data_IF_176082703192
#
_entry.id   IF_176082703192
#
_cell.length_a   1.000
_cell.length_b   1.000
_cell.length_c   1.000
_cell.angle_alpha   90.00
_cell.angle_beta   90.00
_cell.angle_gamma   90.00
#
_symmetry.space_group_name_H-M   'P 1'
#
loop_
_entity.id
_entity.type
_entity.pdbx_description
1 polymer ?
#
# COMPACT_ATOMS: atom_id res chain seq x y z
N UNK A 1 -10.96 16.74 9.66
CA UNK A 1 -11.09 17.45 8.31
C UNK A 1 -9.22 17.32 8.45
N UNK A 2 -8.33 16.58 8.10
CA UNK A 2 -7.02 17.15 7.69
C UNK A 2 -6.56 17.46 5.96
N UNK A 3 -5.82 18.48 6.00
CA UNK A 3 -5.59 19.24 5.17
C UNK A 3 -4.93 18.70 3.65
N UNK A 4 -5.29 18.32 2.43
CA UNK A 4 -4.71 18.47 1.32
C UNK A 4 -3.50 18.84 1.50
N UNK A 5 -2.43 18.34 1.87
CA UNK A 5 -1.07 18.14 1.39
C UNK A 5 -0.91 17.61 -0.28
N UNK A 6 -0.41 18.37 -0.97
CA UNK A 6 -0.14 17.79 -2.59
C UNK A 6 0.66 16.49 -2.23
N UNK A 7 0.47 15.34 -1.92
CA UNK A 7 0.69 14.38 -1.72
C UNK A 7 0.28 13.20 -0.85
N UNK A 8 -0.40 11.83 -1.80
CA UNK A 8 -1.15 11.29 -1.23
C UNK A 8 -1.34 10.70 0.20
N UNK A 9 -2.41 10.58 1.21
CA UNK A 9 -2.19 10.57 2.49
C UNK A 9 -2.13 8.89 2.60
N UNK A 10 -2.52 8.77 1.34
CA UNK A 10 -1.39 6.45 1.67
C UNK A 10 -0.32 6.14 1.86
N UNK A 11 0.67 7.49 2.00
CA UNK A 11 2.18 7.03 3.04
C UNK A 11 1.98 6.70 4.26
N UNK A 12 0.71 7.48 4.83
CA UNK A 12 0.09 7.58 6.09
C UNK A 12 -0.48 6.44 6.76
N UNK A 13 -1.29 5.82 5.65
CA UNK A 13 -2.73 4.68 5.50
C UNK A 13 -1.27 3.19 6.43
N UNK A 14 -2.57 3.10 7.07
CA UNK A 14 -1.64 1.61 8.72
C UNK A 14 -2.63 0.50 8.44
N UNK A 15 -2.40 -0.46 9.08
CA UNK A 15 -2.79 -1.58 9.00
C UNK A 15 -4.18 -1.61 9.65
N UNK A 16 -4.58 -0.73 10.89
CA UNK A 16 -5.83 0.14 11.28
C UNK A 16 -6.84 0.76 10.27
N UNK A 17 -6.35 1.67 9.66
CA UNK A 17 -7.15 2.33 8.39
C UNK A 17 -7.40 1.68 7.66
N UNK A 18 -6.60 0.04 6.93
CA UNK A 18 -7.10 -0.79 5.79
C UNK A 18 -8.22 -1.75 6.74
N UNK A 19 -8.29 -2.14 8.40
CA UNK A 19 -9.28 -2.98 8.89
C UNK A 19 -10.55 -2.28 8.79
N UNK A 20 -10.68 -1.03 9.60
CA UNK A 20 -11.49 0.23 9.20
C UNK A 20 -12.59 0.59 8.46
N UNK A 21 -11.38 0.22 7.18
CA UNK A 21 -11.95 0.96 5.62
C UNK A 21 -12.91 -0.19 4.82
N UNK A 22 -13.92 0.44 4.16
CA UNK A 22 -14.76 -0.41 3.00
C UNK A 22 -14.04 -1.10 1.75
N UNK A 23 -14.83 -1.66 1.32
CA UNK A 23 -13.80 -2.27 -0.26
C UNK A 23 -13.80 -1.38 -0.78
N UNK A 24 -14.52 -0.46 -1.05
CA UNK A 24 -13.90 0.65 -2.10
C UNK A 24 -12.65 1.47 -1.38
N UNK A 25 -12.76 2.31 -0.23
CA UNK A 25 -11.78 2.84 0.51
C UNK A 25 -9.91 2.07 0.48
N UNK A 26 -10.38 0.62 0.37
CA UNK A 26 -9.10 -0.43 0.43
C UNK A 26 -9.10 -0.06 -1.04
N UNK A 27 -9.53 -0.53 -2.34
CA UNK A 27 -9.15 -0.76 -3.63
C UNK A 27 -8.20 0.79 -3.98
N UNK A 28 -9.23 2.02 -3.38
CA UNK A 28 -8.46 3.03 -3.84
C UNK A 28 -7.22 3.90 -3.03
N UNK A 29 -7.04 3.00 -1.40
CA UNK A 29 -5.53 3.13 -0.75
C UNK A 29 -4.75 2.36 -1.77
N UNK A 30 -4.83 1.32 -2.70
CA UNK A 30 -3.85 0.32 -3.18
C UNK A 30 -3.65 1.51 -4.30
N UNK A 31 -4.51 2.00 -4.95
CA UNK A 31 -4.52 3.15 -6.27
C UNK A 31 -3.63 4.06 -6.03
N UNK A 32 -3.64 4.76 -4.59
CA UNK A 32 -2.85 5.75 -4.19
C UNK A 32 -1.44 5.63 -3.77
N UNK A 33 -1.07 4.42 -2.73
CA UNK A 33 -0.03 3.83 -2.88
C UNK A 33 0.87 3.43 -4.02
N UNK A 34 0.52 2.97 -4.84
CA UNK A 34 0.72 2.73 -6.54
C UNK A 34 1.47 3.50 -6.83
N UNK A 35 0.48 5.26 -7.05
CA UNK A 35 0.76 6.18 -7.56
C UNK A 35 1.69 7.10 -6.89
N UNK A 36 1.78 6.94 -5.34
CA UNK A 36 2.96 7.17 -4.73
C UNK A 36 4.31 6.57 -4.96
N UNK A 37 4.48 5.73 -5.38
CA UNK A 37 5.75 4.70 -5.02
C UNK A 37 6.10 5.24 -6.75
N UNK A 38 5.40 4.99 -7.44
CA UNK A 38 5.48 5.43 -9.00
C UNK A 38 5.86 7.48 -9.51
N UNK A 39 5.49 7.72 -8.37
CA UNK A 39 5.37 9.37 -9.28
C UNK A 39 7.12 9.95 -9.15
N UNK A 40 7.24 10.63 -9.82
CA UNK A 40 8.54 11.44 -10.33
C UNK A 40 9.05 12.26 -9.11
N UNK A 41 10.68 11.54 -9.54
CA UNK A 41 11.47 11.69 -8.27
C UNK A 41 12.19 10.48 -6.94
N UNK A 42 10.48 9.43 -7.00
CA UNK A 42 10.89 8.60 -6.35
C UNK A 42 12.14 7.57 -6.62
N UNK A 43 12.64 6.85 -5.63
CA UNK A 43 13.75 5.95 -5.99
C UNK A 43 13.48 4.59 -6.92
N UNK A 44 13.71 5.34 -8.17
CA UNK A 44 12.73 4.29 -9.39
C UNK A 44 11.80 3.31 -8.92
N UNK A 45 11.71 2.82 -9.93
CA UNK A 45 10.11 2.37 -10.54
C UNK A 45 10.09 0.88 -9.38
N UNK A 46 8.84 1.31 -8.38
CA UNK A 46 8.07 -0.02 -7.45
C UNK A 46 7.51 -0.61 -8.58
N UNK A 47 7.47 -2.29 -8.84
CA UNK A 47 6.76 -2.40 -9.96
C UNK A 47 5.20 -3.13 -9.21
N UNK A 48 4.32 -2.92 -10.00
CA UNK A 48 2.82 -2.82 -9.66
C UNK A 48 2.37 -4.37 -9.36
N UNK A 49 2.17 -4.22 -8.06
CA UNK A 49 1.24 -5.79 -7.62
C UNK A 49 0.20 -5.56 -8.73
N UNK A 50 -0.54 -6.80 -8.97
CA UNK A 50 -2.01 -6.93 -9.39
C UNK A 50 -2.80 -6.13 -8.26
N UNK A 51 -4.11 -6.28 -8.47
CA UNK A 51 -4.89 -5.63 -7.21
C UNK A 51 -5.75 -6.61 -6.06
N UNK A 52 -5.71 -7.80 -6.74
CA UNK A 52 -5.97 -9.13 -6.08
C UNK A 52 -4.58 -8.93 -5.27
N UNK A 53 -3.52 -9.52 -5.53
CA UNK A 53 -2.11 -9.97 -5.08
C UNK A 53 -2.28 -8.62 -3.81
N UNK A 54 -2.31 -7.24 -4.22
CA UNK A 54 -2.32 -6.11 -3.54
C UNK A 54 -3.23 -6.44 -2.23
N UNK A 55 -4.33 -6.57 -2.43
CA UNK A 55 -5.61 -6.76 -1.27
C UNK A 55 -5.15 -7.91 -0.46
N UNK A 56 -5.21 -9.19 -1.15
CA UNK A 56 -4.69 -10.01 -0.20
C UNK A 56 -3.32 -10.20 0.12
N UNK A 57 -2.37 -9.02 0.01
CA UNK A 57 -1.28 -8.47 0.96
C UNK A 57 -1.63 -8.21 2.37
N UNK A 58 -2.19 -7.34 2.01
CA UNK A 58 -2.71 -6.60 2.79
C UNK A 58 -3.97 -6.87 4.08
N UNK A 59 -4.70 -8.04 3.23
CA UNK A 59 -5.72 -8.51 4.62
C UNK A 59 -4.56 -9.41 5.33
N UNK A 60 -3.57 -10.08 4.64
CA UNK A 60 -2.80 -10.78 5.28
C UNK A 60 -2.24 -10.22 7.04
N UNK A 61 -1.11 -9.33 6.01
CA UNK A 61 -0.05 -8.47 6.30
C UNK A 61 -1.56 -7.69 7.86
N UNK A 62 -2.28 -7.48 7.85
CA UNK A 62 -2.86 -6.46 9.17
C UNK A 62 -3.91 -7.70 9.48
N UNK A 63 -4.18 -9.08 9.15
CA UNK A 63 -5.31 -9.73 10.31
C UNK A 63 -4.98 -9.87 11.44
N UNK A 64 -3.55 -9.20 11.93
CA UNK A 64 -3.15 -9.14 13.57
C UNK A 64 -3.28 -7.84 14.15
N UNK A 65 -3.64 -8.00 15.79
CA UNK A 65 -3.89 -6.37 16.24
C UNK A 65 -2.28 -6.10 16.47
N UNK A 66 -1.60 -6.96 16.50
CA UNK A 66 -0.10 -6.18 17.00
C UNK A 66 0.64 -5.52 15.37
N UNK A 67 0.08 -5.44 14.35
CA UNK A 67 0.03 -4.75 12.93
C UNK A 67 -0.45 -3.68 13.12
N UNK A 68 -1.32 -3.23 13.68
CA UNK A 68 -2.17 -2.01 13.62
C UNK A 68 -1.35 -0.72 12.96
N UNK A 69 -0.07 -0.89 13.70
CA UNK A 69 1.07 0.79 13.22
C UNK A 69 1.57 0.54 11.58
N UNK A 70 1.32 -1.07 11.44
CA UNK A 70 2.17 -1.21 10.25
C UNK A 70 2.28 0.32 8.67
N UNK A 71 3.18 0.32 8.39
CA UNK A 71 2.67 1.38 7.09
C UNK A 71 2.48 0.80 5.49
N UNK A 72 1.02 0.76 5.37
CA UNK A 72 0.95 -0.03 4.14
C UNK A 72 1.82 -0.20 2.52
N UNK A 73 2.29 1.49 2.67
CA UNK A 73 2.88 1.29 1.63
C UNK A 73 4.16 0.85 1.85
N UNK A 74 4.73 0.47 2.67
CA UNK A 74 6.33 -0.27 2.86
C UNK A 74 5.78 -1.60 2.46
N UNK A 75 5.12 -2.35 3.16
CA UNK A 75 4.29 -3.79 3.35
C UNK A 75 4.68 -3.59 1.67
N UNK A 76 3.68 -2.95 0.60
CA UNK A 76 3.94 -2.87 -0.89
C UNK A 76 4.82 -2.64 -1.41
N UNK A 77 5.90 -1.68 -1.34
CA UNK A 77 6.91 -2.19 -2.04
C UNK A 77 8.00 -2.82 -1.65
N UNK A 78 8.19 -3.42 -0.60
CA UNK A 78 8.92 -4.91 -0.21
C UNK A 78 8.46 -5.98 -0.91
N UNK A 79 6.74 -6.29 -1.14
CA UNK A 79 6.39 -6.95 -1.71
C UNK A 79 6.68 -7.02 -3.05
N UNK A 80 6.13 -5.52 -3.59
CA UNK A 80 6.37 -5.43 -5.19
C UNK A 80 8.61 -5.65 -5.94
N UNK A 81 9.20 -5.05 -4.72
CA UNK A 81 10.60 -5.22 -4.84
C UNK A 81 11.07 -6.87 -4.62
N UNK A 82 10.10 -7.82 -4.13
CA UNK A 82 10.26 -9.65 -4.39
C UNK A 82 9.33 -10.32 -5.76
N UNK A 83 8.59 -9.33 -5.74
CA UNK A 83 7.65 -9.75 -7.31
C UNK A 83 8.73 -10.11 -8.42
N UNK A 84 9.47 -9.63 -8.29
CA UNK A 84 10.51 -9.51 -9.75
C UNK A 84 11.84 -10.44 -9.44
N UNK A 85 11.91 -11.22 -8.29
CA UNK A 85 12.95 -12.21 -7.67
C UNK A 85 12.18 -13.73 -8.09
N UNK A 86 10.68 -13.70 -8.25
CA UNK A 86 10.28 -15.20 -8.47
C UNK A 86 9.86 -15.21 -9.99
N UNK A 87 10.08 -14.21 -10.83
CA UNK A 87 9.79 -14.52 -12.50
C UNK A 87 11.35 -14.98 -12.93
N UNK A 88 12.25 -15.22 -12.14
CA UNK A 88 13.65 -15.63 -12.75
C UNK A 88 13.67 -17.30 -12.07
#
# INVERSE_FOLDING_TARGET
>A
VGQVRAGSVASLAQCSDWVEGTEEERAATIDDIRAQLNQAGADGPTPDLPSDEAYALFERACANDYAAGFRLYKLYARAGAFSTLLEK
#
